data_IF_667179791915
#
_entry.id   IF_667179791915
#
_cell.length_a   1.000
_cell.length_b   1.000
_cell.length_c   1.000
_cell.angle_alpha   90.00
_cell.angle_beta   90.00
_cell.angle_gamma   90.00
#
_symmetry.space_group_name_H-M   'P 1'
#
loop_
_entity.id
_entity.type
_entity.pdbx_description
1 polymer ?
#
# COMPACT_ATOMS: atom_id res chain seq x y z
N UNK A 1 13.40 18.73 23.73
CA UNK A 1 12.37 18.79 22.88
C UNK A 1 12.48 16.83 21.84
N UNK A 2 11.55 16.46 22.23
CA UNK A 2 11.75 15.09 21.08
C UNK A 2 11.44 15.05 19.57
N UNK A 3 11.84 14.92 19.04
CA UNK A 3 11.91 14.75 17.75
C UNK A 3 11.14 13.54 17.17
N UNK A 4 9.90 13.56 17.21
CA UNK A 4 9.55 12.32 16.13
C UNK A 4 10.29 12.23 15.08
N UNK A 5 11.15 11.04 14.48
CA UNK A 5 11.75 10.97 13.18
C UNK A 5 10.88 9.78 12.69
N UNK A 6 10.25 10.21 11.59
CA UNK A 6 9.54 9.84 10.53
C UNK A 6 10.00 8.78 9.28
N UNK A 7 10.01 7.86 9.33
CA UNK A 7 10.49 7.70 7.74
C UNK A 7 9.54 7.51 6.69
N UNK A 8 9.87 7.65 5.73
CA UNK A 8 9.38 7.80 4.59
C UNK A 8 9.93 6.57 3.54
N UNK A 9 9.13 5.73 3.02
CA UNK A 9 8.51 4.49 2.61
C UNK A 9 8.44 5.39 1.22
N UNK A 10 9.25 5.34 -0.17
CA UNK A 10 8.73 5.92 -1.16
C UNK A 10 8.96 4.37 -2.18
N UNK A 11 7.65 4.02 -3.08
CA UNK A 11 8.04 3.44 -4.23
C UNK A 11 9.15 3.48 -5.52
N UNK A 12 9.56 2.88 -5.98
CA UNK A 12 10.56 3.35 -7.57
C UNK A 12 9.67 3.77 -8.17
N UNK A 13 10.17 4.36 -9.71
CA UNK A 13 9.24 4.79 -10.34
C UNK A 13 8.62 3.70 -10.98
N UNK A 14 7.21 3.99 -11.05
CA UNK A 14 7.18 3.17 -12.35
C UNK A 14 5.88 1.98 -11.23
N UNK A 15 6.03 1.39 -9.91
CA UNK A 15 5.78 0.89 -9.07
C UNK A 15 5.19 1.50 -7.90
N UNK A 16 4.60 0.13 -6.96
CA UNK A 16 3.78 0.83 -5.82
C UNK A 16 3.74 0.37 -4.25
N UNK A 17 3.69 0.72 -3.77
CA UNK A 17 3.76 0.06 -2.51
C UNK A 17 2.40 -0.75 -1.81
N UNK A 18 2.40 -1.90 -1.44
CA UNK A 18 1.19 -2.78 -0.82
C UNK A 18 1.60 -3.36 0.27
N UNK A 19 0.24 -3.18 1.32
CA UNK A 19 0.84 -4.15 2.16
C UNK A 19 -0.28 -5.20 2.38
N UNK A 20 -1.08 -5.76 1.38
CA UNK A 20 -2.27 -6.55 1.36
C UNK A 20 -3.33 -5.81 1.73
N UNK A 21 -3.31 -4.59 1.76
CA UNK A 21 -5.07 -3.52 2.03
C UNK A 21 -4.87 -2.69 1.35
N UNK A 22 -3.81 -1.85 1.41
CA UNK A 22 -3.65 -0.29 0.80
C UNK A 22 -2.54 -0.53 0.18
N UNK A 23 -2.56 0.41 -1.33
CA UNK A 23 -1.98 0.49 -2.22
C UNK A 23 -1.79 2.22 -2.45
N UNK A 24 -0.16 2.83 -2.39
CA UNK A 24 0.27 4.16 -2.31
C UNK A 24 1.15 3.51 -3.17
N UNK A 25 1.88 5.24 -3.32
CA UNK A 25 3.14 5.45 -3.60
C UNK A 25 4.06 5.60 -2.57
N UNK A 26 4.14 6.11 -1.58
CA UNK A 26 4.68 6.70 -0.92
C UNK A 26 3.66 6.36 0.58
N UNK A 27 4.84 6.22 1.92
CA UNK A 27 3.46 6.33 3.08
C UNK A 27 4.97 6.82 4.23
N UNK A 28 4.26 7.34 5.41
CA UNK A 28 4.81 7.21 6.40
C UNK A 28 5.21 6.30 7.09
N UNK A 29 6.05 6.04 7.99
CA UNK A 29 6.07 4.88 9.01
C UNK A 29 6.82 5.70 10.35
N UNK A 30 6.06 4.95 11.30
CA UNK A 30 6.77 5.10 12.94
C UNK A 30 7.52 4.58 12.80
N UNK A 31 8.21 5.27 13.80
CA UNK A 31 9.88 4.52 13.44
C UNK A 31 9.76 3.41 13.98
N UNK A 32 8.50 2.61 14.87
CA UNK A 32 8.31 1.40 15.24
C UNK A 32 7.60 0.69 14.37
N UNK A 33 7.32 1.18 13.48
CA UNK A 33 6.49 0.26 11.69
C UNK A 33 7.88 -0.06 11.78
N UNK A 34 6.72 -1.51 10.97
CA UNK A 34 8.26 -2.64 10.26
C UNK A 34 7.64 -1.96 8.62
N UNK A 35 9.27 -1.96 7.59
CA UNK A 35 9.20 -1.49 6.68
C UNK A 35 8.85 -2.61 5.46
N UNK A 36 9.00 -4.11 6.60
CA UNK A 36 8.35 -4.94 5.63
C UNK A 36 7.18 -5.49 5.36
N UNK A 37 6.55 -4.66 6.00
CA UNK A 37 4.97 -4.94 5.75
C UNK A 37 4.67 -4.89 4.57
N UNK A 38 5.10 -3.67 3.86
CA UNK A 38 5.28 -2.97 2.41
C UNK A 38 6.28 -3.77 1.37
N UNK A 39 5.60 -3.79 0.55
CA UNK A 39 6.39 -4.44 -0.61
C UNK A 39 6.14 -3.54 -1.98
N UNK A 40 7.00 -3.79 -3.17
CA UNK A 40 6.49 -3.10 -4.23
C UNK A 40 6.18 -3.69 -5.07
N UNK A 41 4.93 -3.33 -5.62
CA UNK A 41 4.43 -4.23 -6.91
C UNK A 41 3.99 -3.48 -8.08
N UNK A 42 4.30 -3.86 -9.41
CA UNK A 42 3.75 -3.05 -10.24
C UNK A 42 2.82 -2.40 -10.84
N UNK A 43 2.56 -1.93 -12.02
CA UNK A 43 1.68 -1.19 -12.35
C UNK A 43 0.55 -2.27 -12.81
N UNK A 44 0.86 -3.13 -13.25
CA UNK A 44 -0.25 -4.35 -13.83
C UNK A 44 -0.85 -5.04 -12.35
N UNK A 45 0.45 -5.35 -11.94
CA UNK A 45 -0.21 -6.05 -10.44
C UNK A 45 -1.35 -5.00 -9.42
N UNK A 46 -1.12 -3.79 -9.44
CA UNK A 46 -1.85 -2.67 -9.09
C UNK A 46 -3.01 -2.64 -9.22
N UNK A 47 -3.30 -3.00 -10.91
CA UNK A 47 -4.38 -2.62 -11.67
C UNK A 47 -5.13 -4.21 -10.97
N UNK A 48 -4.50 -5.25 -11.18
CA UNK A 48 -4.94 -6.97 -10.89
C UNK A 48 -5.18 -6.82 -9.58
N UNK A 49 -5.21 -6.27 -8.60
CA UNK A 49 -5.37 -6.51 -7.09
C UNK A 49 -6.94 -5.44 -7.09
N UNK A 50 -6.66 -4.05 -7.46
CA UNK A 50 -7.52 -2.65 -7.60
C UNK A 50 -9.03 -3.75 -8.10
N UNK A 51 -8.98 -4.10 -9.13
CA UNK A 51 -10.03 -4.95 -9.70
C UNK A 51 -10.60 -5.91 -9.14
N UNK A 52 -9.74 -6.87 -8.28
CA UNK A 52 -10.35 -8.04 -7.58
C UNK A 52 -10.95 -7.06 -6.03
N UNK A 53 -10.58 -6.35 -5.53
CA UNK A 53 -10.93 -5.28 -4.20
C UNK A 53 -12.62 -4.79 -5.08
N UNK A 54 -12.70 -4.66 -6.05
CA UNK A 54 -13.88 -4.17 -6.91
C UNK A 54 -15.13 -4.89 -6.57
N UNK A 55 -14.69 -5.96 -7.30
CA UNK A 55 -15.18 -7.04 -7.41
C UNK A 55 -15.87 -7.82 -6.15
N UNK A 56 -14.78 -7.97 -5.10
CA UNK A 56 -15.22 -8.09 -3.67
C UNK A 56 -16.22 -7.01 -3.30
N UNK A 57 -16.09 -5.78 -3.06
CA UNK A 57 -16.91 -4.69 -3.05
C UNK A 57 -18.07 -5.26 -3.71
N UNK A 58 -18.10 -5.42 -4.96
CA UNK A 58 -20.05 -5.85 -5.61
C UNK A 58 -20.00 -6.69 -5.08
N UNK A 59 -19.41 -7.45 -4.86
CA UNK A 59 -20.58 -8.95 -4.32
C UNK A 59 -20.95 -8.77 -2.74
N UNK A 60 -20.31 -8.34 -2.30
CA UNK A 60 -20.99 -7.83 -0.89
C UNK A 60 -22.27 -6.82 -0.61
N UNK A 61 -21.77 -6.24 -1.82
CA UNK A 61 -23.20 -4.85 -2.43
C UNK A 61 -24.43 -5.87 -2.83
N UNK A 62 -24.34 -6.82 -4.13
CA UNK A 62 -25.31 -7.39 -4.42
C UNK A 62 -25.86 -8.82 -3.46
N UNK A 63 -25.68 -8.62 -2.03
CA UNK A 63 -26.47 -9.66 -0.98
C UNK A 63 -27.85 -8.77 -0.80
#
# INVERSE_FOLDING_TARGET
METIQVRILQASEGKYLYNGDTICRYVQLAPTANAEDWREITEEEKVAIEEEQDRKANEDAQV
#
